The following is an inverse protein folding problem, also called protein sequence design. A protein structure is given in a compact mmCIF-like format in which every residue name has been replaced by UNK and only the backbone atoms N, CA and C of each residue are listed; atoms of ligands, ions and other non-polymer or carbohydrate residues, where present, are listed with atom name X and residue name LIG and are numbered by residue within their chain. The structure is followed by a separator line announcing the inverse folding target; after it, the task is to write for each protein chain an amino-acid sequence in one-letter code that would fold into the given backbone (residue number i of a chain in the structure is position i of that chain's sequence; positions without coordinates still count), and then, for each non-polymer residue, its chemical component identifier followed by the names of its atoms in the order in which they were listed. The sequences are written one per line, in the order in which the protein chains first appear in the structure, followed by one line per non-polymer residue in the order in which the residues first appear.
data_IF_043345534070
#
_entry.id   IF_043345534070
#
_cell.length_a   1.000
_cell.length_b   1.000
_cell.length_c   1.000
_cell.angle_alpha   90.00
_cell.angle_beta   90.00
_cell.angle_gamma   90.00
#
_symmetry.space_group_name_H-M   'P 1'
#
loop_
_entity.id
_entity.type
_entity.pdbx_description
1 polymer ?
#
# COMPACT_ATOMS: atom_id res chain seq x y z
N UNK A 1 -27.80 -25.08 -10.03
CA UNK A 1 -26.81 -25.57 -8.70
C UNK A 1 -26.64 -24.67 -8.07
N UNK A 2 -26.63 -24.51 -6.59
CA UNK A 2 -26.55 -23.23 -5.79
C UNK A 2 -25.02 -22.77 -5.66
N UNK A 3 -24.27 -22.12 -6.33
CA UNK A 3 -23.03 -21.64 -6.78
C UNK A 3 -23.19 -20.71 -5.69
N UNK A 4 -22.83 -20.57 -4.33
CA UNK A 4 -22.28 -19.89 -3.46
C UNK A 4 -22.90 -19.75 -1.68
N UNK A 5 -23.35 -21.17 -1.32
CA UNK A 5 -23.58 -21.02 -0.08
C UNK A 5 -22.15 -21.65 0.19
N UNK A 6 -21.37 -21.01 1.41
CA UNK A 6 -20.09 -21.95 1.92
C UNK A 6 -20.14 -22.92 2.46
N UNK A 7 -19.04 -23.96 2.29
CA UNK A 7 -18.86 -25.62 2.41
C UNK A 7 -19.25 -25.62 3.99
N UNK A 8 -19.84 -26.14 4.79
CA UNK A 8 -20.49 -26.74 6.29
C UNK A 8 -19.28 -26.99 6.67
N UNK A 9 -18.40 -26.32 7.84
CA UNK A 9 -17.43 -26.34 8.33
C UNK A 9 -16.10 -25.89 7.76
N UNK A 10 -15.84 -25.42 6.60
CA UNK A 10 -14.71 -24.44 6.45
C UNK A 10 -14.62 -23.05 6.93
N UNK A 11 -13.66 -22.60 7.70
CA UNK A 11 -13.61 -21.62 8.13
C UNK A 11 -12.66 -20.15 6.71
N UNK A 12 -13.13 -19.75 6.84
CA UNK A 12 -12.96 -18.78 5.99
C UNK A 12 -11.18 -18.23 6.05
N UNK A 13 -9.94 -18.60 5.56
CA UNK A 13 -8.79 -18.49 5.71
C UNK A 13 -8.53 -17.41 5.47
N UNK A 14 -8.32 -16.01 6.41
CA UNK A 14 -8.19 -14.81 6.14
C UNK A 14 -6.91 -14.40 5.38
N UNK A 15 -6.11 -15.25 5.61
CA UNK A 15 -4.50 -15.12 5.11
C UNK A 15 -4.09 -15.39 3.86
N UNK A 16 -4.79 -16.47 2.70
CA UNK A 16 -5.36 -16.70 1.78
C UNK A 16 -5.87 -15.94 0.68
N UNK A 17 -6.74 -15.17 1.45
CA UNK A 17 -8.04 -14.40 1.28
C UNK A 17 -7.11 -12.85 0.80
N UNK A 18 -6.35 -12.24 2.17
CA UNK A 18 -5.45 -11.30 1.60
C UNK A 18 -3.92 -11.45 0.57
N UNK A 19 -4.12 -11.98 0.39
CA UNK A 19 -2.97 -12.96 -0.36
C UNK A 19 -3.12 -12.78 -1.59
N UNK A 20 -4.05 -13.56 -2.20
CA UNK A 20 -4.95 -13.24 -3.35
C UNK A 20 -4.97 -11.83 -4.04
N UNK A 21 -6.02 -11.08 -2.77
CA UNK A 21 -6.61 -10.13 -3.02
C UNK A 21 -5.22 -8.77 -3.03
N UNK A 22 -4.22 -9.12 -2.51
CA UNK A 22 -3.07 -8.04 -3.00
C UNK A 22 -2.47 -8.65 -3.76
N UNK A 23 -2.34 -9.39 -4.28
CA UNK A 23 -1.61 -10.68 -6.12
C UNK A 23 -2.52 -9.69 -6.80
N UNK A 24 -3.90 -9.88 -6.97
CA UNK A 24 -4.60 -9.00 -7.73
C UNK A 24 -4.65 -7.61 -7.78
N UNK A 25 -4.59 -7.18 -6.95
CA UNK A 25 -4.50 -5.31 -7.13
C UNK A 25 -3.27 -4.76 -7.47
N UNK A 26 -2.02 -5.76 -7.11
CA UNK A 26 -1.03 -5.50 -7.31
C UNK A 26 -0.95 -5.66 -9.18
N UNK A 27 -1.03 -6.67 -9.55
CA UNK A 27 -0.82 -6.96 -11.03
C UNK A 27 -1.75 -6.30 -11.84
N UNK A 28 -3.05 -6.14 -11.22
CA UNK A 28 -3.92 -5.21 -11.87
C UNK A 28 -3.31 -3.63 -12.27
N UNK A 29 -2.66 -3.00 -10.92
CA UNK A 29 -2.01 -1.71 -10.81
C UNK A 29 -1.00 -1.45 -12.08
N UNK A 30 -0.14 -2.95 -12.02
CA UNK A 30 0.90 -2.98 -12.84
C UNK A 30 0.48 -3.05 -13.98
N UNK A 31 0.28 -3.56 -14.65
CA UNK A 31 -0.83 -3.47 -15.82
C UNK A 31 -1.54 -1.99 -16.53
N UNK A 32 -1.95 -1.71 -15.55
CA UNK A 32 -2.45 -0.80 -15.60
C UNK A 32 -1.34 0.58 -15.82
N UNK A 33 -0.34 1.09 -15.17
CA UNK A 33 0.66 1.89 -15.09
C UNK A 33 1.45 1.73 -16.76
N UNK A 34 1.83 -0.04 -16.85
CA UNK A 34 2.05 0.03 -18.21
C UNK A 34 1.37 0.47 -19.00
N UNK A 35 0.44 0.34 -19.35
CA UNK A 35 -0.76 1.09 -20.22
C UNK A 35 -0.56 2.22 -20.03
N UNK A 36 -0.95 3.12 -19.34
CA UNK A 36 -0.62 4.27 -19.24
C UNK A 36 0.67 5.36 -19.84
N UNK A 37 1.31 4.22 -19.31
CA UNK A 37 3.11 4.36 -19.99
C UNK A 37 3.62 4.36 -21.35
N UNK A 38 2.73 3.76 -21.88
CA UNK A 38 2.77 2.89 -22.96
C UNK A 38 2.98 4.63 -24.02
N UNK A 39 3.85 5.27 -24.78
CA UNK A 39 3.90 6.26 -25.58
C UNK A 39 3.40 5.60 -26.99
N UNK A 40 2.72 4.61 -27.60
CA UNK A 40 1.95 4.58 -28.30
C UNK A 40 0.11 5.05 -27.92
N UNK A 41 -0.06 4.84 -26.71
CA UNK A 41 -1.71 4.59 -26.59
C UNK A 41 -1.69 6.60 -25.65
N UNK A 42 -0.98 6.56 -24.52
CA UNK A 42 -1.32 7.56 -23.44
C UNK A 42 0.01 8.20 -23.66
N UNK A 43 1.16 7.54 -22.96
CA UNK A 43 2.55 8.04 -22.87
C UNK A 43 2.66 9.47 -21.54
N UNK A 44 3.55 9.70 -21.17
CA UNK A 44 3.96 10.11 -19.90
C UNK A 44 3.19 11.38 -19.83
N UNK A 45 3.16 12.61 -20.59
CA UNK A 45 2.65 14.14 -20.77
C UNK A 45 1.55 13.94 -21.38
N UNK A 46 0.59 12.85 -20.85
CA UNK A 46 -1.10 13.06 -21.61
C UNK A 46 -1.86 13.32 -20.94
N UNK A 47 -2.74 14.18 -20.91
CA UNK A 47 -4.24 14.40 -19.55
C UNK A 47 -5.02 13.03 -19.44
N UNK A 48 -4.66 11.99 -19.50
CA UNK A 48 -4.83 10.97 -19.06
C UNK A 48 -3.69 10.52 -17.87
N UNK A 49 -2.60 10.91 -18.10
CA UNK A 49 -1.71 10.43 -16.77
C UNK A 49 -1.50 11.27 -15.77
N UNK A 50 -2.03 12.37 -16.01
CA UNK A 50 -2.05 13.30 -15.04
C UNK A 50 -3.36 13.05 -14.01
N UNK A 51 -4.46 12.51 -15.05
CA UNK A 51 -5.94 12.58 -14.15
C UNK A 51 -5.68 11.18 -13.83
N UNK A 52 -5.22 10.06 -13.89
CA UNK A 52 -4.71 9.22 -13.04
C UNK A 52 -3.89 9.66 -11.93
N UNK A 53 -3.06 10.10 -12.03
CA UNK A 53 -2.28 10.61 -10.70
C UNK A 53 -3.11 11.37 -9.79
N UNK A 54 -3.84 12.69 -10.38
CA UNK A 54 -4.91 13.10 -9.42
C UNK A 54 -5.67 12.06 -8.68
N UNK A 55 -6.68 11.52 -9.51
CA UNK A 55 -7.24 10.29 -9.27
C UNK A 55 -6.98 9.52 -8.05
N UNK A 56 -5.42 8.78 -7.90
CA UNK A 56 -4.94 7.64 -7.83
C UNK A 56 -4.70 8.61 -6.13
N UNK A 57 -3.96 9.81 -6.22
CA UNK A 57 -4.28 10.70 -5.06
C UNK A 57 -4.90 11.06 -4.04
N UNK A 58 -6.30 11.81 -4.68
CA UNK A 58 -6.97 11.66 -3.87
C UNK A 58 -7.75 10.30 -3.54
N UNK A 59 -7.60 9.17 -3.83
CA UNK A 59 -8.41 8.21 -3.29
C UNK A 59 -7.15 7.45 -2.01
N UNK A 60 -6.30 7.78 -2.58
CA UNK A 60 -5.24 7.43 -1.26
C UNK A 60 -5.28 8.36 -0.32
N UNK A 61 -5.23 9.40 -0.05
CA UNK A 61 -5.60 10.02 0.83
C UNK A 61 -6.89 9.74 1.65
N UNK A 62 -8.29 9.54 0.29
CA UNK A 62 -9.31 9.28 1.46
C UNK A 62 -9.43 7.99 2.35
N UNK A 63 -8.28 6.67 1.46
CA UNK A 63 -8.43 5.50 2.42
C UNK A 63 -6.98 5.47 3.10
N UNK A 64 -6.03 6.52 3.60
CA UNK A 64 -5.60 6.70 4.27
C UNK A 64 -6.29 7.48 5.68
N UNK A 65 -6.94 8.28 5.32
CA UNK A 65 -7.80 8.99 6.52
C UNK A 65 -8.63 7.74 6.98
N UNK A 66 -9.47 6.95 6.05
CA UNK A 66 -10.41 5.80 6.70
C UNK A 66 -9.35 4.61 7.46
N UNK A 67 -7.94 4.43 7.06
CA UNK A 67 -7.15 3.44 7.35
C UNK A 67 -7.02 3.80 9.29
N UNK A 68 -6.77 5.10 9.29
CA UNK A 68 -6.38 5.34 11.00
C UNK A 68 -7.59 5.42 11.86
N UNK A 69 -9.11 5.18 11.49
CA UNK A 69 -10.28 4.64 12.27
C UNK A 69 -10.30 3.34 12.40
N UNK A 70 -9.30 2.44 11.57
CA UNK A 70 -9.82 1.32 12.44
C UNK A 70 -9.02 0.27 13.65
N UNK A 71 -9.85 0.22 14.89
CA UNK A 71 -9.29 -0.53 15.44
C UNK A 71 -8.71 -1.87 15.60
N UNK A 72 -8.78 -2.69 14.41
CA UNK A 72 -8.05 -4.21 14.81
C UNK A 72 -7.39 -4.50 13.51
N UNK A 73 -6.35 -4.39 14.32
CA UNK A 73 -4.59 -4.73 13.50
C UNK A 73 -5.45 -5.97 12.42
N UNK A 74 -5.86 -6.92 12.11
CA UNK A 74 -5.93 -7.82 11.00
C UNK A 74 -7.09 -7.10 9.43
N UNK A 75 -8.24 -6.22 10.48
CA UNK A 75 -9.08 -5.00 9.23
C UNK A 75 -7.86 -4.40 8.61
N UNK A 76 -7.51 -3.87 9.62
CA UNK A 76 -6.42 -2.60 8.93
C UNK A 76 -5.26 -3.21 8.23
N UNK A 77 -4.85 -4.24 8.29
CA UNK A 77 -3.29 -4.99 7.25
C UNK A 77 -4.33 -4.96 6.07
N UNK A 78 -5.28 -5.58 5.59
CA UNK A 78 -5.95 -6.03 4.67
C UNK A 78 -6.24 -4.94 3.76
N UNK A 79 -6.52 -3.58 4.77
CA UNK A 79 -6.95 -2.35 3.88
C UNK A 79 -5.67 -1.72 3.68
N UNK A 80 -4.76 -1.74 4.49
CA UNK A 80 -3.14 -0.93 4.39
C UNK A 80 -2.65 -1.42 2.90
N UNK A 81 -2.60 -2.41 2.73
CA UNK A 81 -1.71 -3.08 1.45
C UNK A 81 -2.58 -2.48 0.49
N UNK A 82 -3.99 -2.53 -0.03
CA UNK A 82 -4.57 -1.86 -0.97
C UNK A 82 -4.07 -0.23 -0.89
N UNK A 83 -4.52 -0.13 -0.05
CA UNK A 83 -4.17 1.69 0.05
C UNK A 83 -2.97 2.28 -0.02
N UNK A 84 -1.45 1.43 0.02
CA UNK A 84 -0.02 1.49 0.11
C UNK A 84 -0.07 0.86 -1.63
N UNK A 85 -0.64 0.43 -2.00
CA UNK A 85 -0.26 0.30 -3.91
C UNK A 85 -1.19 1.53 -4.42
N UNK A 86 -2.30 2.17 -4.02
CA UNK A 86 -3.09 2.86 -4.82
C UNK A 86 -2.31 4.55 -4.75
N UNK A 87 -1.27 4.42 -3.45
CA UNK A 87 -0.63 5.53 -3.20
C UNK A 87 0.71 5.97 -3.76
N UNK A 88 1.12 4.40 -4.01
CA UNK A 88 2.66 3.91 -5.04
C UNK A 88 2.45 4.23 -6.45
N UNK A 89 1.07 4.50 -7.02
CA UNK A 89 0.72 4.83 -8.47
C UNK A 89 1.20 6.24 -8.53
N UNK A 90 0.84 7.20 -7.40
CA UNK A 90 0.76 8.42 -7.43
C UNK A 90 2.25 8.54 -7.53
N UNK A 91 2.89 7.86 -6.29
CA UNK A 91 4.83 8.13 -6.17
C UNK A 91 5.78 8.06 -7.70
N UNK A 92 5.22 6.19 -8.17
CA UNK A 92 5.62 6.07 -9.37
C UNK A 92 5.48 7.30 -10.64
N UNK A 93 4.37 7.67 -10.63
CA UNK A 93 4.35 8.71 -12.06
C UNK A 93 4.86 9.89 -11.50
N UNK A 94 5.16 10.32 -10.42
CA UNK A 94 6.11 11.37 -9.60
C UNK A 94 7.24 11.50 -10.11
N UNK A 95 7.82 9.64 -10.14
CA UNK A 95 9.59 9.77 -9.95
C UNK A 95 9.41 10.18 -11.41
N UNK A 96 8.65 9.10 -12.44
CA UNK A 96 8.77 9.63 -14.13
C UNK A 96 8.82 11.14 -14.66
N UNK A 97 7.99 11.93 -13.68
CA UNK A 97 8.05 13.29 -13.89
C UNK A 97 9.71 13.49 -13.20
N UNK A 98 10.59 13.13 -12.60
CA UNK A 98 11.70 13.90 -12.09
C UNK A 98 11.29 14.72 -11.14
N UNK A 99 10.37 14.71 -10.14
CA UNK A 99 10.05 15.64 -9.02
C UNK A 99 11.19 15.51 -7.81
N UNK A 100 11.27 13.97 -7.99
CA UNK A 100 12.60 13.68 -6.83
C UNK A 100 13.23 13.13 -7.42
N UNK A 101 14.46 12.80 -6.88
CA UNK A 101 15.38 11.88 -7.15
C UNK A 101 14.75 10.55 -5.82
N UNK A 102 14.96 9.23 -6.40
CA UNK A 102 14.46 8.37 -5.55
C UNK A 102 15.74 8.02 -4.33
N UNK A 103 15.42 8.17 -3.21
CA UNK A 103 15.90 7.95 -2.07
C UNK A 103 16.43 6.55 -1.99
N UNK A 104 15.06 5.88 -2.02
CA UNK A 104 14.92 3.95 -2.62
C UNK A 104 16.26 3.95 -3.34
N UNK A 105 16.56 4.37 -4.55
CA UNK A 105 17.58 3.88 -6.06
C UNK A 105 18.93 4.72 -5.31
N UNK A 106 18.92 5.79 -4.78
CA UNK A 106 20.40 6.30 -4.25
C UNK A 106 20.11 6.60 -2.34
N UNK A 107 20.22 5.67 -1.93
CA UNK A 107 20.39 5.77 -0.49
C UNK A 107 21.64 5.99 0.00
N UNK A 108 22.65 6.19 -0.47
CA UNK A 108 24.38 6.87 -0.38
C UNK A 108 24.33 8.47 -0.73
N UNK A 109 23.72 9.04 -1.53
CA UNK A 109 23.59 9.97 -1.74
C UNK A 109 22.35 10.48 -0.73
N UNK A 110 21.23 10.29 0.25
CA UNK A 110 20.51 10.68 0.56
C UNK A 110 20.77 10.37 2.23
N UNK A 111 21.76 10.48 2.55
CA UNK A 111 22.33 9.90 3.90
C UNK A 111 20.78 10.28 5.13
N UNK A 112 20.25 11.80 5.36
CA UNK A 112 19.45 11.86 6.07
C UNK A 112 18.26 11.33 6.24
N UNK A 113 17.58 11.06 4.52
CA UNK A 113 15.93 10.50 4.47
C UNK A 113 16.43 8.74 4.57
N UNK A 114 17.70 8.36 4.30
CA UNK A 114 17.36 7.13 4.93
C UNK A 114 17.72 6.62 6.10
N UNK A 115 18.24 7.73 6.97
CA UNK A 115 18.44 7.76 8.19
C UNK A 115 17.27 7.83 8.77
N UNK A 116 16.63 8.45 8.48
CA UNK A 116 15.15 8.70 9.05
C UNK A 116 14.22 7.80 9.07
N UNK A 117 14.20 7.19 7.59
CA UNK A 117 13.69 6.14 7.67
C UNK A 117 13.76 4.52 8.41
N UNK A 118 15.40 4.79 8.70
CA UNK A 118 15.72 3.41 9.43
C UNK A 118 14.99 3.86 10.67
N UNK A 119 15.23 4.82 11.54
CA UNK A 119 14.60 5.80 13.01
C UNK A 119 13.01 5.34 12.84
N UNK A 120 12.37 5.60 12.27
CA UNK A 120 11.04 5.34 11.84
C UNK A 120 10.96 3.73 12.00
N UNK A 121 11.60 2.91 11.50
CA UNK A 121 11.67 1.33 11.53
C UNK A 121 11.49 0.69 13.02
N UNK A 122 12.59 1.77 13.08
CA UNK A 122 13.72 0.56 14.58
C UNK A 122 12.12 1.13 15.51
N UNK A 123 11.84 2.60 15.81
CA UNK A 123 10.77 2.89 16.70
C UNK A 123 9.13 2.12 16.49
N UNK A 124 8.91 2.08 15.11
CA UNK A 124 7.85 0.98 14.92
C UNK A 124 7.98 -0.45 15.45
N UNK A 125 9.31 -1.07 15.42
CA UNK A 125 9.21 -2.56 16.29
C UNK A 125 9.42 -2.52 17.44
N UNK A 126 10.20 -1.19 18.10
CA UNK A 126 10.39 -0.87 19.85
C UNK A 126 8.82 -0.62 20.31
N UNK A 127 7.92 -0.01 19.28
CA UNK A 127 6.39 0.15 19.60
C UNK A 127 5.95 -0.95 19.57
N UNK A 128 5.97 -1.78 18.70
CA UNK A 128 5.07 -3.05 18.77
C UNK A 128 5.18 -4.02 20.06
N UNK A 129 6.82 -3.90 20.28
CA UNK A 129 7.29 -4.78 21.04
C UNK A 129 6.81 -4.42 22.60
N UNK A 130 6.69 -3.62 22.62
CA UNK A 130 6.28 -2.82 23.87
C UNK A 130 4.52 -2.68 23.79
N UNK A 131 4.16 -2.74 23.03
CA UNK A 131 2.66 -2.75 22.84
C UNK A 131 2.04 -4.67 23.23
N UNK A 132 3.15 -5.14 22.33
CA UNK A 132 2.79 -6.61 23.02
C UNK A 132 2.88 -7.28 24.26
N UNK A 133 3.77 -6.19 25.09
CA UNK A 133 4.69 -6.95 26.46
C UNK A 133 2.97 -6.34 27.42
N UNK A 134 2.65 -5.43 27.27
CA UNK A 134 1.61 -4.46 27.92
C UNK A 134 0.15 -5.35 28.10
N UNK A 135 0.08 -5.98 26.92
CA UNK A 135 -1.32 -6.64 26.53
C UNK A 135 -1.16 -8.56 27.24
N UNK A 136 -0.01 -8.78 27.57
CA UNK A 136 0.49 -9.84 28.29
C UNK A 136 0.02 -9.63 29.87
N UNK A 137 0.72 -8.67 30.36
CA UNK A 137 0.56 -7.76 32.03
C UNK A 137 -0.47 -7.83 32.12
N UNK A 138 -1.56 -7.62 31.32
CA UNK A 138 -3.35 -7.17 31.73
C UNK A 138 -4.51 -8.22 31.77
N UNK A 139 -3.50 -9.32 31.70
CA UNK A 139 -4.09 -10.83 31.80
C UNK A 139 -3.77 -11.51 32.69
N UNK A 140 -2.67 -11.48 33.47
CA UNK A 140 -2.31 -11.54 34.70
C UNK A 140 -2.64 -11.33 36.20
#
# INVERSE_FOLDING_TARGET
MNVGKPSPGLTRNFANIVAAETIGILWFFYVYLMFIYDETMFGEHHWFTYLSFVGAGLWSLYLIRRLLLFKRVTIALRYAIPTAIIFWNTIEIMGRWHWFKEFWIHPLDYKLESAAVLVAVIGFAVLSVKSARKKENQID
#
